data_IF_706969508669
#
_entry.id   IF_706969508669
#
_cell.length_a   1.000
_cell.length_b   1.000
_cell.length_c   1.000
_cell.angle_alpha   90.00
_cell.angle_beta   90.00
_cell.angle_gamma   90.00
#
_symmetry.space_group_name_H-M   'P 1'
#
loop_
_entity.id
_entity.type
_entity.pdbx_description
1 polymer ?
#
# COMPACT_ATOMS: atom_id res chain seq x y z
N UNK A 1 19.63 19.98 15.60
CA UNK A 1 19.31 18.97 15.07
C UNK A 1 18.38 18.08 15.24
N UNK A 2 17.98 18.13 16.53
CA UNK A 2 16.92 17.18 16.69
C UNK A 2 15.36 17.43 16.16
N UNK A 3 14.93 18.67 15.93
CA UNK A 3 13.43 18.91 15.44
C UNK A 3 13.21 18.67 13.74
N UNK A 4 14.76 18.05 13.37
CA UNK A 4 14.47 17.76 12.13
C UNK A 4 14.64 16.34 11.84
N UNK A 5 14.76 15.72 13.00
CA UNK A 5 14.61 14.20 13.24
C UNK A 5 13.78 13.95 13.81
N UNK A 6 12.60 14.73 14.47
CA UNK A 6 11.30 14.67 14.99
C UNK A 6 10.37 14.44 13.84
N UNK A 7 10.91 15.59 13.15
CA UNK A 7 9.76 15.67 11.65
C UNK A 7 9.56 14.49 10.58
N UNK A 8 10.51 13.82 10.42
CA UNK A 8 10.78 12.43 10.15
C UNK A 8 10.45 11.34 10.48
N UNK A 9 10.24 11.00 12.06
CA UNK A 9 9.56 10.22 12.79
C UNK A 9 7.77 10.76 12.12
N UNK A 10 7.72 11.87 12.44
CA UNK A 10 6.06 12.40 12.12
C UNK A 10 5.72 12.23 10.86
N UNK A 11 6.25 12.29 9.52
CA UNK A 11 6.12 12.05 8.22
C UNK A 11 6.08 10.51 8.15
N UNK A 12 7.30 9.59 8.67
CA UNK A 12 6.65 7.85 8.61
C UNK A 12 5.71 7.69 8.73
N UNK A 13 5.21 8.14 10.39
CA UNK A 13 3.97 7.77 10.66
C UNK A 13 2.83 8.47 10.25
N UNK A 14 2.91 9.43 9.52
CA UNK A 14 1.34 10.03 8.64
C UNK A 14 2.07 9.50 7.53
N UNK A 15 2.75 8.91 6.84
CA UNK A 15 2.81 8.53 5.61
C UNK A 15 1.92 6.95 5.86
N UNK A 16 2.42 6.53 6.64
CA UNK A 16 1.54 4.96 7.00
C UNK A 16 0.11 5.12 7.38
N UNK A 17 -0.38 6.02 8.02
CA UNK A 17 -1.54 5.80 8.43
C UNK A 17 -2.65 6.93 7.13
N UNK A 18 -1.98 7.62 5.85
CA UNK A 18 -2.50 8.20 5.16
C UNK A 18 -2.47 7.01 4.33
N UNK A 19 -1.56 6.23 3.38
CA UNK A 19 -1.85 5.41 2.55
C UNK A 19 -2.78 3.91 3.34
N UNK A 20 -2.55 3.85 4.62
CA UNK A 20 -4.11 2.72 4.84
C UNK A 20 -5.32 3.36 4.40
N UNK A 21 -5.54 4.29 4.83
CA UNK A 21 -6.59 5.37 5.19
C UNK A 21 -7.46 5.12 3.17
N UNK A 22 -6.49 5.82 2.39
CA UNK A 22 -6.40 5.63 0.96
C UNK A 22 -6.63 4.03 0.28
N UNK A 23 -5.94 3.07 0.86
CA UNK A 23 -6.03 2.06 0.64
C UNK A 23 -7.72 1.34 0.82
N UNK A 24 -7.79 1.65 1.76
CA UNK A 24 -9.38 1.44 2.77
C UNK A 24 -10.70 1.54 1.57
N UNK A 25 -10.77 3.28 1.73
CA UNK A 25 -11.27 3.96 0.44
C UNK A 25 -11.81 3.22 -0.78
N UNK A 26 -10.25 3.09 -1.51
CA UNK A 26 -10.28 2.34 -2.86
C UNK A 26 -11.10 0.94 -2.62
N UNK A 27 -10.81 -0.18 -1.89
CA UNK A 27 -11.21 -1.09 -1.97
C UNK A 27 -12.99 -1.67 -1.14
N UNK A 28 -13.31 -0.33 -0.45
CA UNK A 28 -14.27 -0.86 0.24
C UNK A 28 -15.51 0.67 0.02
N UNK A 29 -15.03 1.42 -0.41
CA UNK A 29 -15.99 2.49 -1.20
C UNK A 29 -16.89 3.39 0.17
N UNK A 30 -18.24 3.14 -0.25
CA UNK A 30 -19.43 4.06 0.07
C UNK A 30 -19.83 3.96 1.76
N UNK A 31 -19.12 3.53 2.67
CA UNK A 31 -19.79 2.99 3.68
C UNK A 31 -19.01 3.73 5.14
N UNK A 32 -19.08 4.89 5.38
CA UNK A 32 -17.73 5.29 6.14
C UNK A 32 -17.22 4.67 7.49
N UNK A 33 -18.30 4.23 8.10
CA UNK A 33 -18.03 3.10 9.54
C UNK A 33 -17.00 1.95 9.01
N UNK A 34 -17.77 1.63 7.73
CA UNK A 34 -16.31 0.39 7.21
C UNK A 34 -15.03 0.86 6.99
N UNK A 35 -15.15 1.94 5.83
CA UNK A 35 -13.90 2.68 5.53
C UNK A 35 -12.85 2.32 7.14
N UNK A 36 -13.37 3.02 8.03
CA UNK A 36 -12.78 3.70 9.40
C UNK A 36 -12.52 2.03 9.81
N UNK A 37 -12.83 1.27 10.06
CA UNK A 37 -13.00 -0.08 10.97
C UNK A 37 -11.95 -0.78 9.99
N UNK A 38 -11.76 -0.64 8.74
CA UNK A 38 -11.20 -1.47 7.96
C UNK A 38 -9.79 -0.78 7.92
N UNK A 39 -10.27 0.97 7.40
CA UNK A 39 -8.27 1.69 7.92
C UNK A 39 -7.82 1.26 9.31
N UNK A 40 -8.53 1.26 9.87
CA UNK A 40 -7.45 0.85 11.54
C UNK A 40 -7.13 -0.36 11.22
N UNK A 41 -7.79 -2.21 10.53
CA UNK A 41 -7.09 -3.62 10.55
C UNK A 41 -6.08 -3.20 10.13
N UNK A 42 -5.97 -2.13 8.48
CA UNK A 42 -4.90 -2.08 7.52
C UNK A 42 -3.52 -1.56 8.62
N UNK A 43 -3.75 -0.43 9.28
CA UNK A 43 -2.85 0.62 10.15
C UNK A 43 -2.45 -1.07 10.97
N UNK A 44 -2.85 -1.51 11.93
CA UNK A 44 -2.15 -2.42 12.82
C UNK A 44 -1.97 -3.86 11.99
N UNK A 45 -2.00 -4.23 10.83
CA UNK A 45 -1.58 -5.19 9.89
C UNK A 45 0.09 -4.68 9.50
N UNK A 46 -0.37 -3.11 8.67
CA UNK A 46 1.57 -2.92 8.58
C UNK A 46 2.49 -2.59 9.78
N UNK A 47 1.92 -2.32 10.91
CA UNK A 47 2.49 -2.64 12.39
C UNK A 47 3.22 -3.99 12.67
N UNK A 48 2.27 -4.78 12.92
CA UNK A 48 2.81 -6.50 12.86
C UNK A 48 3.56 -6.94 11.01
N UNK A 49 3.29 -6.67 10.34
CA UNK A 49 4.11 -6.78 9.18
C UNK A 49 5.64 -6.45 9.39
N UNK A 50 5.67 -5.47 9.78
CA UNK A 50 7.31 -4.37 10.76
C UNK A 50 7.90 -5.43 11.44
N UNK A 51 7.12 -5.93 11.89
CA UNK A 51 7.36 -6.59 13.31
C UNK A 51 7.65 -7.70 12.99
N UNK A 52 7.39 -8.47 11.77
CA UNK A 52 7.79 -9.82 11.68
C UNK A 52 8.15 -10.18 10.83
N UNK A 53 8.53 -9.21 9.41
CA UNK A 53 9.49 -9.76 8.52
C UNK A 53 11.11 -9.03 8.75
N UNK A 54 11.77 -9.38 8.59
CA UNK A 54 13.23 -9.34 8.15
C UNK A 54 13.44 -8.38 7.06
N UNK A 55 14.40 -7.35 7.29
CA UNK A 55 14.77 -6.55 6.34
C UNK A 55 15.36 -6.68 5.08
N UNK A 56 14.45 -6.90 3.66
CA UNK A 56 14.91 -7.44 2.56
C UNK A 56 15.81 -6.16 2.35
N UNK A 57 16.78 -6.57 1.21
CA UNK A 57 17.69 -5.82 0.04
C UNK A 57 17.27 -5.27 -0.61
N UNK A 58 18.04 -4.15 -0.73
CA UNK A 58 17.15 -3.24 -2.28
C UNK A 58 17.14 -3.91 -3.35
N UNK A 59 18.00 -4.67 -3.55
CA UNK A 59 17.79 -5.20 -5.03
C UNK A 59 17.03 -6.22 -4.98
N UNK A 60 16.60 -6.81 -4.05
CA UNK A 60 15.69 -8.04 -4.30
C UNK A 60 14.16 -7.43 -4.47
N UNK A 61 14.02 -6.18 -3.72
CA UNK A 61 12.87 -5.57 -3.67
C UNK A 61 12.22 -4.83 -5.57
N UNK A 62 13.77 -4.82 -5.79
CA UNK A 62 13.71 -3.72 -7.34
C UNK A 62 13.52 -5.15 -8.68
N UNK A 63 14.08 -6.65 -7.83
CA UNK A 63 13.66 -7.69 -8.68
C UNK A 63 12.59 -7.98 -9.01
N UNK A 64 11.88 -7.86 -7.49
CA UNK A 64 10.40 -7.93 -7.26
C UNK A 64 9.26 -7.58 -7.89
N UNK A 65 9.41 -5.87 -7.68
CA UNK A 65 9.02 -4.94 -8.55
C UNK A 65 9.28 -5.05 -10.04
N UNK A 66 10.24 -5.46 -10.73
CA UNK A 66 10.66 -5.07 -11.94
C UNK A 66 10.07 -6.74 -12.88
N UNK A 67 10.31 -7.78 -11.98
CA UNK A 67 9.80 -9.21 -12.76
C UNK A 67 8.69 -9.94 -12.54
N UNK A 68 8.29 -9.28 -11.49
CA UNK A 68 6.99 -10.29 -11.13
C UNK A 68 5.88 -8.99 -11.31
N UNK A 69 5.79 -7.77 -10.31
CA UNK A 69 4.49 -6.79 -10.35
C UNK A 69 4.71 -5.75 -11.19
N UNK A 70 5.32 -5.43 -12.13
CA UNK A 70 5.34 -5.13 -13.67
C UNK A 70 4.45 -5.58 -14.67
N UNK A 71 5.05 -7.35 -15.08
CA UNK A 71 4.54 -7.71 -15.69
C UNK A 71 2.84 -8.07 -15.35
N UNK A 72 2.73 -8.33 -14.23
CA UNK A 72 1.45 -8.90 -13.84
C UNK A 72 0.55 -7.52 -13.89
N UNK A 73 0.78 -6.31 -13.71
CA UNK A 73 0.05 -5.15 -13.85
C UNK A 73 -0.25 -4.43 -15.54
N UNK A 74 0.89 -4.81 -16.10
CA UNK A 74 0.67 -5.15 -17.97
C UNK A 74 -0.55 -5.93 -18.29
N UNK A 75 -0.42 -7.22 -17.24
CA UNK A 75 -1.61 -7.90 -17.87
C UNK A 75 -2.83 -7.36 -17.73
N UNK A 76 -2.81 -6.84 -16.52
CA UNK A 76 -4.16 -6.98 -15.84
C UNK A 76 -4.88 -5.64 -16.54
N UNK A 77 -4.02 -4.90 -16.82
CA UNK A 77 -4.39 -3.64 -18.21
C UNK A 77 -4.61 -4.11 -19.01
N UNK A 78 -4.29 -4.88 -19.76
CA UNK A 78 -4.78 -5.43 -21.25
C UNK A 78 -5.71 -5.65 -21.33
N UNK A 79 -5.79 -6.75 -20.05
CA UNK A 79 -7.32 -7.96 -20.08
C UNK A 79 -8.48 -6.75 -19.46
N UNK A 80 -8.26 -5.49 -18.92
CA UNK A 80 -9.29 -5.10 -18.53
C UNK A 80 -9.71 -4.39 -19.66
N UNK A 81 -8.87 -3.23 -20.57
CA UNK A 81 -9.03 -2.80 -21.95
C UNK A 81 -9.64 -3.60 -23.18
N UNK A 82 -9.09 -4.89 -22.95
CA UNK A 82 -9.95 -6.00 -23.56
C UNK A 82 -11.42 -6.19 -23.59
N UNK A 83 -11.49 -6.65 -22.04
CA UNK A 83 -12.89 -6.98 -21.71
C UNK A 83 -13.97 -5.90 -22.01
N UNK A 84 -13.15 -4.61 -21.75
CA UNK A 84 -14.41 -3.29 -22.03
C UNK A 84 -14.82 -2.83 -23.13
N UNK A 85 -13.52 -3.44 -24.41
CA UNK A 85 -13.77 -3.39 -25.94
C UNK A 85 -15.54 -4.32 -26.30
N UNK A 86 -15.53 -5.63 -25.77
CA UNK A 86 -16.53 -7.04 -25.81
C UNK A 86 -17.54 -6.37 -25.41
N UNK A 87 -17.75 -5.27 -24.37
CA UNK A 87 -19.12 -4.90 -23.52
C UNK A 87 -19.91 -3.83 -24.38
#
# INVERSE_FOLDING_TARGET
GGSVFAFLFLAEYSTILFLSMVTSFWFFGYNFYLVLSFGFIFTICFLIVRGVYPRHRYDLLMMLCWKSFLPLALCILIFSMSGLFFT
#
